data_IF_880972734601
#
_entry.id   IF_880972734601
#
_cell.length_a   1.000
_cell.length_b   1.000
_cell.length_c   1.000
_cell.angle_alpha   90.00
_cell.angle_beta   90.00
_cell.angle_gamma   90.00
#
_symmetry.space_group_name_H-M   'P 1'
#
loop_
_entity.id
_entity.type
_entity.pdbx_description
1 polymer ?
#
# COMPACT_ATOMS: atom_id res chain seq x y z
N UNK A 1 -11.26 -23.34 6.14
CA UNK A 1 -11.22 -23.03 7.89
C UNK A 1 -10.30 -23.48 8.29
N UNK A 2 -9.21 -22.31 8.45
CA UNK A 2 -7.73 -22.76 9.59
C UNK A 2 -8.61 -23.51 11.09
N UNK A 3 -8.16 -24.70 11.15
CA UNK A 3 -8.63 -25.24 12.30
C UNK A 3 -8.64 -24.28 13.53
N UNK A 4 -9.25 -24.42 14.44
CA UNK A 4 -9.45 -23.89 15.69
C UNK A 4 -8.12 -24.11 16.77
N UNK A 5 -7.42 -25.13 16.47
CA UNK A 5 -5.91 -25.03 17.48
C UNK A 5 -4.65 -24.31 16.45
N UNK A 6 -5.26 -23.52 15.12
CA UNK A 6 -4.42 -22.80 14.46
C UNK A 6 -4.56 -21.11 15.14
N UNK A 7 -5.81 -21.32 15.55
CA UNK A 7 -6.47 -19.59 15.99
C UNK A 7 -5.83 -19.64 17.53
N UNK A 8 -5.80 -20.73 18.58
CA UNK A 8 -5.76 -20.92 19.97
C UNK A 8 -3.71 -20.50 19.85
N UNK A 9 -3.21 -21.13 19.08
CA UNK A 9 -1.67 -20.97 18.91
C UNK A 9 -0.96 -18.96 18.63
N UNK A 10 -2.11 -19.03 17.93
CA UNK A 10 -1.87 -17.45 17.20
C UNK A 10 -1.98 -16.80 18.35
N UNK A 11 -3.03 -16.75 19.71
CA UNK A 11 -3.70 -15.95 20.87
C UNK A 11 -2.22 -16.41 21.73
N UNK A 12 -1.33 -17.35 22.19
CA UNK A 12 -0.84 -17.80 22.77
C UNK A 12 0.40 -17.44 22.68
N UNK A 13 1.37 -17.33 21.20
CA UNK A 13 2.19 -16.89 20.90
C UNK A 13 2.46 -15.38 21.25
N UNK A 14 3.56 -14.96 21.48
CA UNK A 14 3.44 -13.15 21.54
C UNK A 14 4.86 -12.87 19.97
N UNK A 15 4.18 -11.85 19.24
CA UNK A 15 4.98 -11.83 18.19
C UNK A 15 6.03 -10.89 18.36
N UNK A 16 7.49 -10.76 17.64
CA UNK A 16 8.64 -10.18 18.29
C UNK A 16 8.45 -9.33 16.70
N UNK A 17 9.33 -8.07 17.06
CA UNK A 17 10.21 -7.51 16.36
C UNK A 17 11.32 -8.20 15.49
N UNK A 18 11.40 -7.98 13.90
CA UNK A 18 12.78 -8.66 13.12
C UNK A 18 13.10 -10.13 12.72
N UNK A 19 14.02 -10.54 12.20
CA UNK A 19 14.02 -11.90 11.40
C UNK A 19 14.81 -12.65 12.49
N UNK A 20 14.28 -13.99 13.43
CA UNK A 20 14.37 -14.89 13.81
C UNK A 20 15.24 -16.03 13.49
N UNK A 21 16.43 -16.67 13.90
CA UNK A 21 16.76 -17.34 13.27
C UNK A 21 16.20 -18.83 13.75
N UNK A 22 15.99 -18.76 14.86
CA UNK A 22 14.87 -20.05 15.59
C UNK A 22 13.57 -19.69 16.09
N UNK A 23 12.54 -20.32 16.22
CA UNK A 23 11.30 -20.29 16.75
C UNK A 23 11.47 -19.77 18.73
N UNK A 24 12.72 -20.20 18.71
CA UNK A 24 13.24 -19.68 19.96
C UNK A 24 13.46 -18.84 20.49
N UNK A 25 14.06 -17.84 20.00
CA UNK A 25 14.38 -16.76 19.61
C UNK A 25 13.41 -15.77 19.48
N UNK A 26 12.24 -16.03 19.46
CA UNK A 26 10.85 -15.21 18.92
C UNK A 26 10.55 -15.32 17.35
N UNK A 27 9.55 -14.97 16.97
CA UNK A 27 8.86 -15.48 15.82
C UNK A 27 7.94 -14.01 15.55
N UNK A 28 8.01 -13.30 14.04
CA UNK A 28 7.22 -12.75 13.72
C UNK A 28 6.24 -13.15 13.16
N UNK A 29 5.33 -12.01 12.46
CA UNK A 29 4.36 -12.94 11.83
C UNK A 29 4.05 -13.60 10.80
N UNK A 30 4.95 -13.60 9.87
CA UNK A 30 5.77 -14.56 8.92
C UNK A 30 5.74 -15.76 9.25
N UNK A 31 6.80 -15.70 10.32
CA UNK A 31 7.51 -16.98 10.94
C UNK A 31 6.29 -17.71 11.49
N UNK A 32 5.33 -16.83 12.38
CA UNK A 32 4.83 -17.64 12.92
C UNK A 32 3.44 -18.48 11.51
N UNK A 33 3.16 -17.63 10.33
CA UNK A 33 2.60 -18.28 9.42
C UNK A 33 3.72 -19.52 8.73
N UNK A 34 4.13 -19.49 8.79
CA UNK A 34 5.43 -20.78 8.20
C UNK A 34 5.42 -22.04 9.21
N UNK A 35 5.38 -21.72 10.83
CA UNK A 35 4.88 -22.68 11.97
C UNK A 35 4.08 -23.17 11.94
N UNK A 36 2.70 -22.48 11.50
CA UNK A 36 1.67 -22.62 11.67
C UNK A 36 1.57 -23.88 10.36
N UNK A 37 2.11 -23.59 9.30
CA UNK A 37 1.95 -23.87 7.99
C UNK A 37 2.53 -25.98 7.75
N UNK A 38 3.38 -25.75 8.70
CA UNK A 38 4.29 -26.77 9.30
C UNK A 38 5.94 -27.03 8.05
N UNK A 39 6.14 -25.51 7.83
CA UNK A 39 7.11 -25.23 6.96
C UNK A 39 8.55 -25.12 7.72
N UNK A 40 9.60 -24.75 6.98
CA UNK A 40 10.90 -24.26 7.98
C UNK A 40 10.82 -22.98 7.87
N UNK A 41 11.01 -22.79 9.15
CA UNK A 41 11.45 -21.55 9.77
C UNK A 41 11.99 -20.56 8.55
N UNK A 42 10.70 -19.24 8.10
CA UNK A 42 11.26 -18.82 7.43
C UNK A 42 9.70 -17.80 7.77
N UNK A 43 10.59 -15.97 7.31
CA UNK A 43 9.75 -15.11 7.22
C UNK A 43 9.57 -15.08 5.61
N UNK A 44 8.87 -15.68 5.32
CA UNK A 44 9.08 -16.10 3.40
C UNK A 44 8.35 -17.20 2.94
N UNK A 45 7.02 -17.58 3.62
CA UNK A 45 5.94 -18.80 3.77
C UNK A 45 5.98 -18.91 1.80
N UNK A 46 6.10 -20.71 1.69
CA UNK A 46 5.91 -21.13 0.65
C UNK A 46 3.71 -21.01 0.60
N UNK A 47 3.07 -21.03 1.99
CA UNK A 47 1.57 -21.26 2.13
C UNK A 47 1.09 -19.59 2.19
N UNK A 48 1.65 -18.43 2.10
CA UNK A 48 1.26 -17.13 2.20
C UNK A 48 1.59 -16.41 1.46
N UNK A 49 1.05 -15.56 0.14
CA UNK A 49 1.08 -14.56 -0.61
C UNK A 49 2.22 -14.36 -0.90
N UNK A 50 3.51 -13.79 -1.65
CA UNK A 50 4.87 -12.79 -1.68
C UNK A 50 4.30 -11.36 -1.03
N UNK A 51 3.54 -10.89 -1.31
CA UNK A 51 2.84 -9.27 -1.57
C UNK A 51 2.28 -9.30 0.24
N UNK A 52 1.81 -10.46 0.42
CA UNK A 52 1.13 -10.07 1.90
C UNK A 52 2.05 -10.38 3.16
N UNK A 53 3.40 -11.04 2.59
CA UNK A 53 4.37 -11.55 3.73
C UNK A 53 5.43 -10.09 3.47
N UNK A 54 5.43 -9.48 2.09
CA UNK A 54 6.29 -8.51 2.17
C UNK A 54 6.07 -7.47 3.10
N UNK A 55 4.28 -7.31 3.01
CA UNK A 55 3.50 -6.07 3.80
C UNK A 55 3.77 -6.38 5.07
N UNK A 56 3.10 -7.51 5.48
CA UNK A 56 3.53 -8.17 7.44
C UNK A 56 4.89 -7.91 7.60
N UNK A 57 5.71 -8.20 6.98
CA UNK A 57 7.05 -8.39 7.79
C UNK A 57 7.54 -6.49 8.47
N UNK A 58 7.51 -5.49 7.64
CA UNK A 58 7.65 -4.31 7.52
C UNK A 58 6.54 -3.89 8.75
N UNK A 59 5.48 -4.21 8.32
CA UNK A 59 4.62 -4.00 9.24
C UNK A 59 4.55 -4.29 10.50
N UNK A 60 4.34 -5.88 10.80
CA UNK A 60 5.07 -6.35 12.14
C UNK A 60 5.89 -5.56 13.01
N UNK A 61 6.98 -5.33 12.10
CA UNK A 61 8.11 -4.57 13.11
C UNK A 61 8.20 -2.97 13.24
N UNK A 62 7.19 -2.44 12.43
CA UNK A 62 6.76 -1.30 12.65
C UNK A 62 5.61 -1.12 13.89
N UNK A 63 4.49 -2.01 14.16
CA UNK A 63 3.72 -2.11 15.34
C UNK A 63 4.39 -2.21 16.15
N UNK A 64 3.51 -1.69 17.46
CA UNK A 64 3.60 -1.47 19.16
C UNK A 64 3.61 -3.47 19.47
N UNK A 65 4.30 -3.81 20.53
CA UNK A 65 3.85 -5.07 20.79
C UNK A 65 2.24 -5.53 20.69
N UNK A 66 0.57 -4.62 21.66
CA UNK A 66 -0.58 -4.83 21.79
C UNK A 66 -0.75 -4.88 20.03
N UNK A 67 -0.25 -4.34 18.90
CA UNK A 67 -0.69 -4.25 18.02
C UNK A 67 -0.28 -5.31 16.95
N UNK A 68 0.47 -5.91 17.63
CA UNK A 68 1.41 -7.00 16.72
C UNK A 68 0.55 -8.50 17.32
N UNK A 69 -0.30 -8.32 18.28
CA UNK A 69 -1.04 -9.67 18.63
C UNK A 69 -2.49 -9.18 18.18
N UNK A 70 -2.93 -8.28 17.50
CA UNK A 70 -4.18 -8.26 16.19
C UNK A 70 -3.59 -9.09 15.08
N UNK A 71 -2.15 -8.27 14.71
CA UNK A 71 -1.20 -9.24 13.10
C UNK A 71 -1.09 -10.57 13.84
N UNK A 72 -0.93 -11.35 14.52
CA UNK A 72 -1.33 -12.88 14.97
C UNK A 72 -2.45 -13.39 14.84
N UNK A 73 -3.51 -12.76 15.18
CA UNK A 73 -4.76 -12.87 14.77
C UNK A 73 -5.47 -13.86 13.35
N UNK A 74 -4.59 -12.69 12.25
CA UNK A 74 -4.73 -12.29 11.00
C UNK A 74 -4.01 -13.57 10.60
N UNK A 75 -2.62 -14.23 11.10
CA UNK A 75 -1.38 -15.59 10.70
C UNK A 75 -2.24 -16.14 10.18
N UNK A 76 -2.87 -17.09 10.48
CA UNK A 76 -3.91 -18.39 10.52
C UNK A 76 -4.14 -18.12 8.81
N UNK A 77 -4.91 -17.14 8.56
CA UNK A 77 -5.73 -16.88 7.55
C UNK A 77 -5.07 -16.46 6.28
N UNK A 78 -3.61 -16.31 6.88
CA UNK A 78 -2.74 -15.79 5.69
C UNK A 78 -2.13 -16.85 5.01
N UNK A 79 -2.39 -18.49 5.83
CA UNK A 79 -2.16 -20.06 4.95
C UNK A 79 -3.10 -19.97 3.83
N UNK A 80 -2.92 -20.19 2.57
CA UNK A 80 -3.44 -21.01 1.41
C UNK A 80 -3.67 -19.42 0.77
N UNK A 81 -2.93 -18.45 0.91
CA UNK A 81 -3.41 -16.98 0.25
C UNK A 81 -2.31 -17.06 -1.19
N UNK A 82 -1.45 -17.61 -1.27
CA UNK A 82 -0.46 -17.70 -2.36
C UNK A 82 -1.45 -18.49 -3.68
N UNK A 83 -1.24 -17.61 -4.47
CA UNK A 83 -1.64 -17.95 -5.96
C UNK A 83 -0.81 -17.47 -7.22
N UNK A 84 -1.96 -17.64 -8.35
CA UNK A 84 -1.03 -17.73 -9.01
C UNK A 84 -0.70 -15.50 -9.36
N UNK A 85 0.27 -15.25 -10.49
CA UNK A 85 0.67 -14.17 -10.68
C UNK A 85 -0.29 -12.85 -10.78
N UNK A 86 -1.63 -13.04 -11.07
CA UNK A 86 -2.67 -12.31 -11.01
C UNK A 86 -3.20 -11.84 -10.01
N UNK A 87 -3.21 -12.88 -8.87
CA UNK A 87 -3.46 -12.94 -7.28
C UNK A 87 -2.83 -11.50 -7.15
N UNK A 88 -1.34 -11.50 -7.19
CA UNK A 88 -0.19 -10.78 -6.64
C UNK A 88 -0.32 -9.49 -7.52
N UNK A 89 -0.66 -9.39 -8.47
CA UNK A 89 -1.25 -8.29 -9.41
C UNK A 89 -2.44 -7.55 -8.78
N UNK A 90 -3.25 -8.02 -8.29
CA UNK A 90 -4.50 -7.58 -7.79
C UNK A 90 -4.09 -7.14 -6.63
N UNK A 91 -3.49 -8.21 -5.41
CA UNK A 91 -3.00 -7.43 -4.34
C UNK A 91 -1.96 -6.42 -4.36
N UNK A 92 -0.97 -6.42 -5.06
CA UNK A 92 -0.43 -4.82 -5.34
C UNK A 92 -1.26 -3.92 -5.64
N UNK A 93 -2.23 -3.61 -6.81
CA UNK A 93 -2.70 -2.60 -7.22
C UNK A 93 -4.07 -2.05 -6.11
N UNK A 94 -4.52 -3.17 -5.41
CA UNK A 94 -5.08 -2.54 -4.00
C UNK A 94 -3.89 -2.22 -2.95
N UNK A 95 -3.04 -2.19 -2.75
CA UNK A 95 -1.81 -1.72 -1.86
C UNK A 95 -1.46 -0.51 -2.52
N UNK A 96 -1.38 -0.34 -3.96
CA UNK A 96 -1.30 1.03 -4.94
C UNK A 96 -2.61 1.89 -4.46
N UNK A 97 -3.49 1.60 -4.71
CA UNK A 97 -4.69 2.35 -4.75
C UNK A 97 -5.29 2.85 -3.18
N UNK A 98 -4.75 1.88 -1.93
CA UNK A 98 -4.70 2.30 -1.42
C UNK A 98 -3.47 3.83 -0.64
N UNK A 99 -2.26 3.45 -1.02
CA UNK A 99 -1.66 4.34 -0.88
C UNK A 99 -1.70 5.71 -1.39
N UNK A 100 -2.34 5.75 -2.81
CA UNK A 100 -2.62 7.05 -3.39
C UNK A 100 -4.03 7.45 -2.86
N UNK A 101 -4.84 6.97 -2.61
CA UNK A 101 -6.55 7.57 -1.98
C UNK A 101 -6.20 7.59 -0.68
N UNK A 102 -5.65 6.67 0.41
CA UNK A 102 -5.92 7.10 1.84
C UNK A 102 -4.48 7.50 2.33
N UNK A 103 -3.26 6.34 2.32
CA UNK A 103 -2.36 6.83 3.39
C UNK A 103 -1.59 8.21 2.56
N UNK A 104 -1.44 8.67 1.16
CA UNK A 104 -0.26 9.65 0.97
C UNK A 104 -1.62 10.74 1.52
N UNK A 105 -2.82 11.14 0.69
CA UNK A 105 -3.75 11.85 1.02
C UNK A 105 -3.97 12.44 2.58
N UNK A 106 -3.57 11.33 3.57
CA UNK A 106 -4.28 11.63 4.96
C UNK A 106 -2.68 11.93 5.36
N UNK A 107 -1.48 11.82 4.88
CA UNK A 107 -0.70 12.61 5.42
C UNK A 107 -0.35 13.95 4.95
N UNK A 108 -0.43 14.12 3.43
CA UNK A 108 -0.68 15.65 3.27
C UNK A 108 -2.13 16.52 4.01
N UNK A 109 -2.93 15.75 4.21
CA UNK A 109 -4.00 16.86 4.83
C UNK A 109 -3.32 17.24 6.63
N UNK A 110 -2.94 16.29 7.20
CA UNK A 110 -2.31 16.31 8.34
C UNK A 110 -1.19 17.44 8.24
N UNK A 111 -0.24 17.31 7.19
CA UNK A 111 0.62 18.63 7.62
C UNK A 111 0.03 19.68 6.49
N UNK A 112 -1.27 19.81 6.52
CA UNK A 112 -2.31 21.35 6.42
C UNK A 112 -2.01 21.77 4.70
N UNK A 113 -1.48 20.27 3.61
CA UNK A 113 -1.71 20.20 2.30
C UNK A 113 -2.82 19.97 1.87
N UNK A 114 -4.39 19.80 2.44
CA UNK A 114 -5.25 19.59 1.91
C UNK A 114 -5.46 20.30 0.13
N UNK A 115 -4.87 21.09 -0.34
CA UNK A 115 -4.63 21.24 -1.77
C UNK A 115 -4.55 19.95 -2.35
N UNK A 116 -3.39 19.18 -2.22
CA UNK A 116 -2.16 18.29 -2.50
C UNK A 116 -2.80 16.67 -2.92
N UNK A 117 -3.54 16.78 -1.15
CA UNK A 117 -4.24 15.69 -0.83
C UNK A 117 -5.25 15.46 -1.91
N UNK A 118 -6.56 16.88 -1.91
CA UNK A 118 -7.62 16.61 -2.84
C UNK A 118 -6.90 16.49 -4.43
N UNK A 119 -5.74 16.74 -4.99
CA UNK A 119 -5.32 16.63 -6.28
C UNK A 119 -5.17 15.44 -6.55
N UNK A 120 -4.47 14.71 -5.32
CA UNK A 120 -4.16 13.10 -5.30
C UNK A 120 -5.22 12.30 -5.28
N UNK A 121 -6.00 12.56 -4.44
CA UNK A 121 -7.03 11.74 -4.99
C UNK A 121 -7.93 11.93 -6.13
N UNK A 122 -8.20 12.70 -6.84
CA UNK A 122 -8.94 13.30 -7.88
C UNK A 122 -8.16 12.61 -9.46
N UNK A 123 -6.98 13.25 -9.34
CA UNK A 123 -6.23 12.76 -10.18
C UNK A 123 -5.19 11.72 -9.93
N UNK A 124 -5.09 10.76 -8.73
CA UNK A 124 -4.58 9.51 -8.69
C UNK A 124 -3.26 9.17 -9.05
N UNK A 125 -3.05 8.73 -9.70
CA UNK A 125 -1.00 8.02 -10.09
C UNK A 125 -0.36 9.37 -11.02
N UNK A 126 -1.76 10.38 -11.73
CA UNK A 126 -1.06 11.16 -12.56
C UNK A 126 -0.69 12.36 -12.19
N UNK A 127 -1.26 12.72 -10.36
CA UNK A 127 -1.07 14.20 -9.82
C UNK A 127 0.53 13.58 -9.26
N UNK A 128 1.21 12.58 -9.14
CA UNK A 128 1.95 12.43 -7.99
C UNK A 128 3.30 12.76 -8.53
N UNK A 129 3.52 13.02 -9.58
CA UNK A 129 4.76 13.51 -10.24
C UNK A 129 4.60 15.15 -9.94
N UNK A 130 3.70 15.54 -10.33
CA UNK A 130 3.38 17.05 -10.14
C UNK A 130 2.91 17.30 -8.17
N UNK A 131 2.69 16.56 -7.46
CA UNK A 131 2.46 16.83 -6.13
C UNK A 131 3.74 16.65 -5.49
N UNK A 132 4.93 15.78 -6.04
CA UNK A 132 6.46 15.51 -5.48
C UNK A 132 6.97 16.84 -5.84
N UNK A 133 7.24 17.55 -7.09
CA UNK A 133 7.56 18.94 -7.27
C UNK A 133 7.07 19.83 -7.17
N UNK A 134 6.01 19.66 -6.62
CA UNK A 134 5.02 21.23 -5.67
C UNK A 134 5.40 20.71 -4.16
N UNK A 135 5.63 20.00 -3.34
CA UNK A 135 6.33 19.74 -2.15
C UNK A 135 8.33 19.99 -2.43
N UNK A 136 8.81 19.42 -3.39
CA UNK A 136 10.60 19.57 -3.21
C UNK A 136 10.52 20.97 -3.73
N UNK A 137 9.93 22.18 -4.24
CA UNK A 137 9.43 23.89 -4.46
C UNK A 137 9.46 24.21 -3.08
N UNK A 138 8.82 23.84 -2.38
CA UNK A 138 8.50 24.54 -0.88
C UNK A 138 10.04 23.97 0.03
N UNK A 139 10.77 23.66 -0.34
CA UNK A 139 12.21 23.00 0.19
C UNK A 139 11.85 21.87 1.23
N UNK A 140 11.03 20.85 0.79
CA UNK A 140 11.02 20.31 1.27
C UNK A 140 11.77 18.71 1.22
N UNK A 141 12.49 19.06 -0.36
CA UNK A 141 13.86 17.75 -0.36
C UNK A 141 15.09 18.74 -1.15
N UNK A 142 16.20 18.39 -0.24
CA UNK A 142 16.44 16.99 0.20
C UNK A 142 15.96 16.81 1.28
N UNK A 143 16.27 15.91 1.99
CA UNK A 143 17.09 15.28 3.88
C UNK A 143 18.04 16.29 3.99
N UNK A 144 17.27 17.41 5.20
CA UNK A 144 18.03 17.93 5.79
C UNK A 144 19.30 16.97 6.40
N UNK A 145 20.27 17.60 6.66
CA UNK A 145 21.56 16.81 7.49
C UNK A 145 20.95 15.83 8.55
N UNK A 146 21.35 15.13 8.88
CA UNK A 146 21.79 14.34 9.51
C UNK A 146 21.36 14.17 10.71
N UNK A 147 21.45 15.88 11.32
CA UNK A 147 21.67 16.07 13.11
C UNK A 147 20.04 16.21 13.71
N UNK A 148 19.17 15.86 13.19
CA UNK A 148 17.77 15.12 13.65
C UNK A 148 17.75 14.01 13.93
N UNK A 149 18.71 12.78 14.05
CA UNK A 149 18.29 11.22 14.39
C UNK A 149 16.48 11.07 15.22
N UNK A 150 16.23 11.64 15.71
CA UNK A 150 15.28 11.75 16.86
C UNK A 150 13.65 11.85 15.86
N UNK A 151 13.76 13.00 15.19
CA UNK A 151 12.55 13.18 14.52
C UNK A 151 12.83 11.98 13.23
N UNK A 152 14.07 11.49 12.54
CA UNK A 152 14.49 10.84 11.51
C UNK A 152 13.93 9.28 12.01
N UNK A 153 14.06 8.60 13.23
CA UNK A 153 13.01 7.40 13.73
C UNK A 153 12.23 7.75 13.87
N UNK A 154 11.57 8.90 14.35
CA UNK A 154 10.22 9.03 14.92
C UNK A 154 9.31 9.12 13.48
N UNK A 155 9.61 9.69 12.46
CA UNK A 155 8.94 9.62 11.07
C UNK A 155 9.01 8.22 10.62
N UNK A 156 10.36 7.30 10.43
CA UNK A 156 10.49 6.35 10.06
C UNK A 156 9.84 5.25 10.99
N UNK A 157 9.54 5.80 11.97
CA UNK A 157 8.89 4.57 12.69
C UNK A 157 7.27 4.42 12.61
N UNK A 158 6.65 5.85 12.95
CA UNK A 158 5.39 6.34 12.36
C UNK A 158 4.68 5.50 10.99
N UNK A 159 5.39 5.72 9.86
CA UNK A 159 5.56 5.49 8.56
C UNK A 159 5.43 3.65 8.79
N UNK A 160 5.97 3.36 9.25
CA UNK A 160 6.48 1.44 9.63
C UNK A 160 4.64 1.18 10.26
N UNK A 161 5.06 1.86 11.10
CA UNK A 161 3.75 1.16 12.28
C UNK A 161 2.48 1.54 10.98
N UNK A 162 1.88 2.47 10.47
CA UNK A 162 0.72 2.77 9.82
C UNK A 162 0.93 1.65 8.54
N UNK A 163 1.62 1.04 8.29
CA UNK A 163 2.05 0.04 7.13
C UNK A 163 2.49 1.02 5.57
N UNK A 164 2.77 2.77 5.76
CA UNK A 164 3.09 2.78 4.07
C UNK A 164 4.62 2.56 4.12
N UNK A 165 5.68 1.56 4.81
CA UNK A 165 6.74 1.35 4.58
C UNK A 165 6.04 -0.06 3.97
N UNK A 166 5.22 -0.94 4.63
CA UNK A 166 5.03 -2.38 4.05
C UNK A 166 4.64 -2.58 2.19
N UNK A 167 3.43 -1.13 2.66
CA UNK A 167 3.07 -1.34 1.09
C UNK A 167 4.33 -0.84 -0.04
N UNK A 168 5.23 -0.27 0.44
CA UNK A 168 6.24 0.46 -0.69
C UNK A 168 6.95 -0.78 -1.07
N UNK A 169 7.08 -1.22 0.26
CA UNK A 169 8.36 -2.69 -0.14
C UNK A 169 7.52 -4.47 -1.05
N UNK A 170 6.28 -3.80 -0.64
CA UNK A 170 5.71 -5.17 -0.86
C UNK A 170 5.32 -4.70 -2.70
N UNK A 171 4.76 -3.69 -3.14
CA UNK A 171 4.70 -2.89 -4.23
C UNK A 171 5.95 -3.08 -5.40
N UNK A 172 7.07 -2.63 -5.03
CA UNK A 172 8.50 -2.79 -5.65
C UNK A 172 8.92 -4.06 -5.72
N UNK A 173 8.60 -5.29 -4.99
CA UNK A 173 8.64 -6.58 -5.09
C UNK A 173 8.07 -7.34 -6.56
N UNK A 174 6.62 -6.34 -6.83
CA UNK A 174 6.13 -7.19 -7.89
C UNK A 174 6.57 -6.23 -9.16
N UNK A 175 6.31 -4.73 -8.57
CA UNK A 175 7.34 -4.00 -10.17
C UNK A 175 8.41 -4.53 -10.54
N UNK A 176 9.09 -4.63 -9.98
CA UNK A 176 10.47 -5.09 -10.55
C UNK A 176 10.46 -6.40 -11.00
N UNK A 177 9.40 -7.76 -10.99
CA UNK A 177 8.83 -8.16 -11.77
C UNK A 177 7.94 -7.90 -12.54
N UNK A 178 7.00 -7.15 -13.11
CA UNK A 178 5.97 -7.08 -13.88
C UNK A 178 5.46 -6.12 -14.98
N UNK A 179 6.24 -4.77 -14.12
CA UNK A 179 5.50 -3.45 -14.98
C UNK A 179 6.81 -2.56 -15.08
N UNK A 180 8.19 -2.98 -15.03
CA UNK A 180 9.68 -1.92 -15.32
C UNK A 180 9.75 -0.77 -14.35
N UNK A 181 10.86 -0.29 -14.85
CA UNK A 181 11.69 1.05 -14.04
C UNK A 181 10.60 2.10 -13.60
N UNK A 182 9.17 2.38 -14.35
CA UNK A 182 8.31 3.46 -14.03
C UNK A 182 7.29 3.19 -12.78
N UNK A 183 7.34 1.80 -12.74
CA UNK A 183 6.21 1.52 -11.71
C UNK A 183 7.00 1.52 -10.26
N UNK A 184 8.26 1.33 -10.53
CA UNK A 184 9.33 1.58 -9.07
C UNK A 184 9.21 2.82 -8.67
N UNK A 185 9.83 3.53 -9.62
CA UNK A 185 9.41 5.43 -9.70
C UNK A 185 8.13 5.49 -8.57
N UNK A 186 6.84 5.31 -9.66
CA UNK A 186 6.29 5.69 -8.82
C UNK A 186 5.54 5.39 -7.04
N UNK A 187 6.27 4.19 -6.66
CA UNK A 187 5.83 3.74 -5.51
C UNK A 187 6.87 4.55 -4.66
N UNK A 188 8.02 4.76 -5.28
CA UNK A 188 9.06 5.59 -4.57
C UNK A 188 9.14 6.68 -4.73
N UNK A 189 8.02 7.53 -5.25
CA UNK A 189 7.39 8.99 -5.08
C UNK A 189 6.42 9.25 -4.06
N UNK A 190 5.64 7.83 -4.19
CA UNK A 190 4.59 7.74 -3.11
C UNK A 190 4.93 7.89 -1.95
N UNK A 191 6.61 7.10 -0.98
CA UNK A 191 6.88 6.96 -0.01
C UNK A 191 7.56 8.65 0.31
N UNK A 192 8.11 8.79 -1.11
CA UNK A 192 8.99 10.57 0.03
C UNK A 192 7.68 11.41 -0.26
N UNK A 193 6.96 11.62 -0.79
CA UNK A 193 5.41 12.19 -0.95
C UNK A 193 4.78 12.01 0.55
N UNK A 194 5.27 10.59 1.26
CA UNK A 194 4.21 10.38 2.65
C UNK A 194 4.96 10.87 3.77
N UNK A 195 6.86 10.63 3.39
CA UNK A 195 7.39 10.80 4.28
C UNK A 195 8.01 12.55 4.40
N UNK A 196 7.80 13.42 3.44
CA UNK A 196 7.97 14.72 3.54
C UNK A 196 6.90 15.25 4.59
N UNK A 197 5.39 14.65 4.00
CA UNK A 197 4.37 15.08 4.82
C UNK A 197 4.57 14.16 6.19
N UNK A 198 5.06 13.58 6.74
CA UNK A 198 5.20 13.43 8.30
C UNK A 198 6.01 14.34 8.49
N UNK A 199 7.08 14.41 7.93
CA UNK A 199 7.93 15.52 8.18
C UNK A 199 7.62 16.66 8.96
N UNK A 200 6.96 17.20 7.95
CA UNK A 200 6.11 18.23 7.80
C UNK A 200 5.44 18.72 9.01
N UNK A 201 4.56 17.35 9.95
CA UNK A 201 3.70 17.14 10.69
C UNK A 201 4.31 17.20 12.03
N UNK A 202 5.70 16.62 12.13
CA UNK A 202 6.63 16.41 12.52
C UNK A 202 7.23 18.01 13.35
N UNK A 203 7.12 18.74 13.02
CA UNK A 203 8.42 20.03 12.92
C UNK A 203 7.26 21.33 13.04
N UNK A 204 5.87 20.90 13.29
CA UNK A 204 4.35 22.10 12.96
C UNK A 204 3.91 22.24 14.25
N UNK A 205 4.59 21.94 15.34
CA UNK A 205 4.15 21.88 17.01
C UNK A 205 5.10 23.29 17.23
N UNK A 206 3.99 24.35 17.93
CA UNK A 206 3.90 25.19 18.50
C UNK A 206 3.57 24.86 20.45
N UNK A 207 5.78 25.51 21.49
CA UNK A 207 5.54 24.93 22.67
C UNK A 207 5.87 23.50 23.20
N UNK A 208 7.27 24.15 24.11
CA UNK A 208 8.12 22.87 24.69
C UNK A 208 8.35 21.79 23.43
N UNK A 209 8.16 22.11 22.50
CA UNK A 209 9.47 21.72 21.71
C UNK A 209 9.27 20.19 21.01
N UNK A 210 8.52 19.43 21.48
CA UNK A 210 8.41 18.14 20.29
C UNK A 210 6.85 16.83 20.81
N UNK A 211 6.59 17.40 22.15
CA UNK A 211 5.42 16.31 21.88
C UNK A 211 4.23 16.35 21.50
N UNK A 212 3.63 17.27 21.32
CA UNK A 212 2.18 17.49 20.66
C UNK A 212 2.58 17.14 19.11
N UNK A 213 3.69 17.92 18.18
CA UNK A 213 3.94 17.32 17.27
C UNK A 213 3.96 15.99 17.00
N UNK A 214 4.51 15.15 17.98
CA UNK A 214 4.53 13.70 17.92
C UNK A 214 3.48 13.15 17.77
N UNK A 215 2.58 13.87 19.23
CA UNK A 215 0.78 13.46 19.44
C UNK A 215 0.55 13.64 17.78
N UNK A 216 0.61 14.52 17.40
CA UNK A 216 0.04 14.88 16.14
C UNK A 216 0.05 13.55 15.03
N UNK A 217 1.29 13.41 14.54
CA UNK A 217 2.53 12.42 13.88
C UNK A 217 1.71 10.83 14.12
N UNK A 218 1.41 10.49 15.68
CA UNK A 218 1.27 8.93 16.16
C UNK A 218 -0.53 9.08 15.70
N UNK A 219 -0.99 10.14 16.23
CA UNK A 219 -2.75 10.16 15.57
C UNK A 219 -2.77 9.69 14.53
N UNK A 220 -1.72 10.52 13.36
CA UNK A 220 -2.25 10.06 12.19
C UNK A 220 -1.49 8.76 11.74
N UNK A 221 -0.33 8.04 12.20
CA UNK A 221 -0.23 7.11 11.80
C UNK A 221 -1.13 6.31 12.45
N UNK A 222 -1.88 6.74 13.99
CA UNK A 222 -2.81 5.27 14.40
C UNK A 222 -4.14 4.88 13.02
N UNK A 223 -4.42 6.01 13.04
CA UNK A 223 -5.66 6.07 11.60
C UNK A 223 -5.35 5.38 10.40
N UNK A 224 -4.35 5.49 10.33
CA UNK A 224 -3.86 4.89 8.98
C UNK A 224 -3.67 3.20 9.22
N UNK A 225 -3.14 3.00 10.62
CA UNK A 225 -2.50 1.52 11.00
C UNK A 225 -3.83 1.24 10.86
N UNK A 226 -4.88 1.44 11.20
CA UNK A 226 -6.54 0.78 11.71
C UNK A 226 -6.67 0.75 10.01
N UNK A 227 -6.60 1.44 9.15
CA UNK A 227 -6.74 1.34 7.72
C UNK A 227 -5.94 0.49 7.00
N UNK A 228 -4.84 -0.04 7.52
CA UNK A 228 -3.99 -0.83 7.01
C UNK A 228 -4.07 -2.22 7.30
N UNK A 229 -5.07 -2.47 8.59
CA UNK A 229 -5.72 -3.28 9.26
C UNK A 229 -6.78 -4.14 8.00
N UNK A 230 -7.58 -3.00 7.79
CA UNK A 230 -8.68 -3.07 7.02
C UNK A 230 -7.61 -3.96 5.42
N UNK A 231 -7.26 -2.98 4.82
CA UNK A 231 -6.02 -3.67 3.75
C UNK A 231 -5.26 -4.71 3.75
N UNK A 232 -4.88 -4.99 4.74
CA UNK A 232 -4.51 -6.67 4.89
C UNK A 232 -5.18 -7.26 4.97
N UNK A 233 -6.79 -7.50 5.57
CA UNK A 233 -8.08 -8.09 5.75
C UNK A 233 -8.30 -8.40 4.54
N UNK A 234 -8.70 -7.52 3.73
CA UNK A 234 -9.07 -7.42 1.95
C UNK A 234 -8.20 -8.15 1.02
N UNK A 235 -6.67 -8.03 1.22
CA UNK A 235 -5.71 -8.71 0.86
C UNK A 235 -5.58 -10.06 0.53
N UNK A 236 -5.94 -10.72 2.39
CA UNK A 236 -6.55 -12.00 2.71
C UNK A 236 -7.55 -12.67 1.69
N UNK A 237 -8.42 -11.58 1.63
CA UNK A 237 -9.68 -12.30 1.15
C UNK A 237 -9.81 -12.11 -0.01
N UNK A 238 -8.57 -12.08 -1.19
CA UNK A 238 -8.59 -12.11 -2.48
C UNK A 238 -8.58 -13.68 -2.70
N UNK A 239 -9.35 -14.17 -3.54
CA UNK A 239 -9.91 -15.66 -3.73
C UNK A 239 -9.49 -15.86 -5.65
N UNK A 240 -9.98 -14.60 -6.19
CA UNK A 240 -9.76 -15.26 -7.48
C UNK A 240 -8.89 -13.90 -8.47
N UNK A 241 -8.67 -14.69 -9.15
CA UNK A 241 -7.55 -13.82 -10.22
C UNK A 241 -8.90 -12.51 -10.64
N UNK A 242 -8.22 -10.95 -11.16
CA UNK A 242 -9.32 -10.42 -11.99
C UNK A 242 -9.83 -10.92 -13.26
N UNK A 243 -10.61 -10.69 -13.75
CA UNK A 243 -10.97 -11.30 -15.14
C UNK A 243 -10.01 -10.44 -16.42
N UNK A 244 -9.76 -10.90 -17.05
CA UNK A 244 -8.57 -10.26 -18.29
C UNK A 244 -9.49 -8.71 -18.25
N UNK A 245 -8.22 -8.40 -18.76
CA UNK A 245 -9.33 -6.82 -19.25
C UNK A 245 -9.81 -7.34 -20.37
N UNK A 246 -11.03 -6.33 -20.76
CA UNK A 246 -11.92 -6.59 -21.97
C UNK A 246 -10.90 -6.10 -22.76
N UNK A 247 -11.27 -6.78 -24.47
CA UNK A 247 -10.08 -7.01 -25.57
C UNK A 247 -10.37 -5.31 -25.79
N UNK A 248 -9.17 -4.24 -26.20
CA UNK A 248 -9.39 -3.38 -27.01
C UNK A 248 -10.84 -3.12 -27.57
N UNK A 249 -11.38 -2.16 -27.68
CA UNK A 249 -12.78 -1.77 -28.27
C UNK A 249 -12.16 -1.44 -29.62
N UNK A 250 -12.66 -2.11 -30.35
CA UNK A 250 -12.06 -2.34 -32.00
C UNK A 250 -12.68 -1.56 -32.69
N UNK A 251 -11.99 -0.03 -33.00
CA UNK A 251 -12.55 0.96 -33.31
C UNK A 251 -13.13 0.60 -34.40
N UNK A 252 -14.49 1.07 -34.84
CA UNK A 252 -15.27 0.33 -35.79
C UNK A 252 -13.97 0.45 -36.75
N UNK A 253 -13.67 -0.32 -37.42
CA UNK A 253 -13.32 -0.54 -38.68
C UNK A 253 -13.78 0.69 -39.88
N UNK A 254 -13.54 1.52 -40.65
CA UNK A 254 -13.77 2.41 -41.46
C UNK A 254 -14.72 1.65 -42.73
N UNK A 255 -15.07 0.76 -42.90
CA UNK A 255 -16.16 -0.54 -43.71
C UNK A 255 -17.35 0.00 -42.82
N UNK A 256 -17.34 0.35 -41.43
CA UNK A 256 -18.98 0.40 -41.37
C UNK A 256 -19.26 1.59 -40.49
N UNK A 257 -18.47 2.77 -40.81
CA UNK A 257 -18.66 4.17 -41.14
C UNK A 257 -19.33 4.62 -42.46
N UNK A 258 -18.16 3.75 -43.81
CA UNK A 258 -18.63 4.39 -44.79
C UNK A 258 -20.37 3.70 -44.74
N UNK A 259 -20.59 2.43 -44.40
CA UNK A 259 -21.94 2.06 -44.63
C UNK A 259 -23.23 2.35 -44.19
N UNK A 260 -22.83 3.72 -43.22
CA UNK A 260 -23.86 4.79 -42.38
C UNK A 260 -23.67 5.97 -43.48
N UNK A 261 -23.03 6.20 -43.80
CA UNK A 261 -23.02 7.71 -44.85
C UNK A 261 -23.48 6.66 -46.37
N UNK A 262 -23.45 5.87 -46.39
CA UNK A 262 -24.28 5.15 -48.06
C UNK A 262 -25.72 5.26 -47.48
N UNK A 263 -26.59 4.50 -46.33
CA UNK A 263 -27.59 4.30 -45.92
C UNK A 263 -28.27 6.22 -45.68
N UNK A 264 -27.60 6.97 -45.11
CA UNK A 264 -27.75 7.97 -45.34
C UNK A 264 -28.13 8.80 -46.38
N UNK A 265 -28.11 8.66 -47.21
CA UNK A 265 -27.72 9.70 -48.61
C UNK A 265 -29.10 9.14 -49.74
N UNK A 266 -29.85 8.02 -49.43
CA UNK A 266 -30.69 7.32 -50.26
C UNK A 266 -32.07 8.15 -50.02
N UNK A 267 -32.09 8.85 -48.96
CA UNK A 267 -33.64 9.06 -48.46
C UNK A 267 -33.87 10.67 -48.83
N UNK A 268 -33.45 11.30 -49.98
CA UNK A 268 -34.17 12.31 -50.66
C UNK A 268 -34.55 12.70 -51.70
N UNK A 269 -36.20 12.52 -51.56
CA UNK A 269 -37.09 12.61 -52.52
C UNK A 269 -36.87 13.51 -53.54
N UNK A 270 -36.29 13.53 -54.44
CA UNK A 270 -36.34 14.31 -55.77
C UNK A 270 -37.62 14.88 -56.29
N UNK A 271 -37.84 16.44 -56.58
CA UNK A 271 -39.08 17.07 -56.78
C UNK A 271 -40.72 17.11 -56.20
N UNK A 272 -40.87 18.37 -55.74
CA UNK A 272 -42.15 18.95 -56.65
C UNK A 272 -42.04 20.44 -55.98
N UNK A 273 -42.14 21.63 -56.85
CA UNK A 273 -43.14 22.87 -56.39
C UNK A 273 -41.68 23.76 -57.07
#
# INVERSE_FOLDING_TARGET
>A
MAGTPMRELAEIVRLQKGKHRRPDDGVCAMELVAWMAGEKHSDQPRSASPVIAAFSRSFNDGLEPAHRQRLALLAARMIGTRGGRDHEVVRSQMLWDWMIATAVPTWLAAAQRSDLAGALVAGRATALDAATGALDAHGYAPVRPADDDRTTACVSNALAACGVTGACLAGRDVADRARGSRARRQWEAARVLARAAAWSVAESGPGVKGEQAQAHLWRTAATLRDSAFVLLDRLIAVTEPLPPPPPPEVAPTNAEADQRVLAGRIEQPLWRG
#
